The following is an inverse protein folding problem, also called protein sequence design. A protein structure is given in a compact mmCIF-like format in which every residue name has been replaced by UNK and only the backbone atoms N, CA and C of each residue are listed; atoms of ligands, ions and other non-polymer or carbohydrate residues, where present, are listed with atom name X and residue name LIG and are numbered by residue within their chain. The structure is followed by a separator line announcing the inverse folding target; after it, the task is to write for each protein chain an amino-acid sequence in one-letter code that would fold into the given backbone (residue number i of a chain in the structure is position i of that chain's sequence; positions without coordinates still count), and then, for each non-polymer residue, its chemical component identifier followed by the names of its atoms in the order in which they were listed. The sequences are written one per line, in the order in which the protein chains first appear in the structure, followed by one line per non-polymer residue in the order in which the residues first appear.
data_IF_565894123786
#
_entry.id   IF_565894123786
#
_cell.length_a   1.000
_cell.length_b   1.000
_cell.length_c   1.000
_cell.angle_alpha   90.00
_cell.angle_beta   90.00
_cell.angle_gamma   90.00
#
_symmetry.space_group_name_H-M   'P 1'
#
loop_
_entity.id
_entity.type
_entity.pdbx_description
1 polymer ?
#
# COMPACT_ATOMS: atom_id res chain seq x y z
N UNK A 1 3.56 -2.45 -8.86
CA UNK A 1 2.72 -2.94 -10.39
C UNK A 1 1.95 -2.48 -11.03
N UNK A 2 1.23 -2.15 -11.86
CA UNK A 2 0.09 -1.89 -12.39
C UNK A 2 -1.35 -2.58 -12.11
N UNK A 3 -0.91 -4.31 -12.35
CA UNK A 3 -1.85 -5.03 -12.54
C UNK A 3 -1.96 -6.46 -11.78
N UNK A 4 -1.21 -6.62 -10.35
CA UNK A 4 -0.16 -8.06 -10.61
C UNK A 4 -2.01 -8.35 -9.39
N UNK A 5 -2.58 -9.81 -10.23
CA UNK A 5 -3.92 -9.47 -9.51
C UNK A 5 -4.92 -8.97 -10.22
N UNK A 6 -6.65 -9.94 -9.95
CA UNK A 6 -7.61 -9.86 -10.02
C UNK A 6 -8.46 -9.32 -11.29
N UNK A 7 -9.26 -8.28 -11.21
CA UNK A 7 -10.37 -8.06 -12.62
C UNK A 7 -9.48 -7.29 -13.65
N UNK A 8 -8.18 -6.44 -13.31
CA UNK A 8 -7.35 -5.44 -14.09
C UNK A 8 -6.62 -6.36 -15.25
N UNK A 9 -5.90 -7.33 -14.44
CA UNK A 9 -4.90 -8.28 -15.21
C UNK A 9 -6.47 -9.16 -16.07
N UNK A 10 -7.08 -9.54 -15.44
CA UNK A 10 -8.20 -10.70 -16.60
C UNK A 10 -8.66 -9.43 -17.68
N UNK A 11 -8.29 -8.52 -17.64
CA UNK A 11 -8.52 -7.19 -18.53
C UNK A 11 -8.00 -6.96 -19.89
N UNK A 12 -6.76 -7.46 -18.90
CA UNK A 12 -5.73 -7.06 -19.63
C UNK A 12 -5.13 -8.27 -20.78
N UNK A 13 -5.78 -9.73 -19.87
CA UNK A 13 -5.36 -10.59 -21.02
C UNK A 13 -6.43 -11.07 -21.96
N UNK A 14 -7.54 -10.63 -21.87
CA UNK A 14 -8.80 -10.43 -22.73
C UNK A 14 -8.58 -9.84 -23.87
N UNK A 15 -7.99 -8.38 -23.56
CA UNK A 15 -8.21 -7.40 -24.23
C UNK A 15 -7.33 -6.41 -24.98
N UNK A 16 -5.87 -6.91 -23.91
CA UNK A 16 -4.50 -6.52 -24.61
C UNK A 16 -4.47 -4.88 -23.24
N UNK A 17 -3.18 -4.93 -23.85
CA UNK A 17 -2.63 -2.81 -23.00
C UNK A 17 -3.75 -1.61 -23.66
N UNK A 18 -4.69 -1.70 -24.75
CA UNK A 18 -5.37 -0.69 -25.46
C UNK A 18 -6.46 -1.70 -25.74
N UNK A 19 -7.89 -1.12 -25.37
CA UNK A 19 -8.74 -1.39 -25.15
C UNK A 19 -9.70 -0.20 -25.99
N UNK A 20 -10.64 -0.69 -26.82
CA UNK A 20 -10.92 0.66 -28.14
C UNK A 20 -12.55 -0.34 -27.88
N UNK A 21 -13.27 -0.70 -26.80
CA UNK A 21 -14.64 -1.07 -26.54
C UNK A 21 -15.74 0.19 -27.10
N UNK A 22 -16.65 -0.33 -27.13
CA UNK A 22 -18.48 0.76 -27.27
C UNK A 22 -17.85 1.15 -25.54
N UNK A 23 -17.98 2.31 -25.31
CA UNK A 23 -17.62 3.28 -24.05
C UNK A 23 -16.67 3.76 -24.01
N UNK A 24 -15.81 3.16 -22.86
CA UNK A 24 -14.44 3.81 -22.25
C UNK A 24 -13.19 3.08 -23.17
N UNK A 25 -12.46 3.68 -23.27
CA UNK A 25 -11.52 3.61 -24.59
C UNK A 25 -10.68 3.12 -23.12
N UNK A 26 -9.47 2.23 -22.51
CA UNK A 26 -8.62 2.26 -21.80
C UNK A 26 -6.97 2.02 -22.41
N UNK A 27 -6.12 2.70 -22.02
CA UNK A 27 -4.58 2.17 -22.46
C UNK A 27 -4.02 2.03 -21.02
N UNK A 28 -3.30 0.85 -20.83
CA UNK A 28 -2.61 0.45 -20.09
C UNK A 28 -1.00 0.43 -20.27
N UNK A 29 -0.14 1.50 -20.86
CA UNK A 29 0.81 1.94 -21.40
C UNK A 29 2.19 0.48 -20.57
N UNK A 30 2.17 0.39 -19.72
CA UNK A 30 2.76 -0.15 -18.61
C UNK A 30 2.60 -1.57 -17.77
N UNK A 31 2.11 -1.92 -18.17
CA UNK A 31 0.66 -3.07 -18.09
C UNK A 31 2.12 -4.58 -18.53
N UNK A 32 2.81 -4.51 -19.32
CA UNK A 32 3.64 -5.20 -20.06
C UNK A 32 5.05 -5.50 -18.60
N UNK A 33 5.24 -4.41 -18.18
CA UNK A 33 6.30 -3.94 -17.35
C UNK A 33 6.19 -4.47 -15.73
N UNK A 34 6.74 -5.38 -15.50
CA UNK A 34 7.39 -6.07 -14.21
C UNK A 34 7.74 -4.65 -13.24
N UNK A 35 8.29 -4.82 -12.07
CA UNK A 35 8.42 -3.94 -10.94
C UNK A 35 9.89 -3.73 -10.90
N UNK A 36 10.30 -4.83 -11.33
CA UNK A 36 12.01 -4.26 -11.91
C UNK A 36 11.87 -3.59 -13.30
N UNK A 37 11.01 -3.54 -13.89
CA UNK A 37 11.55 -3.18 -15.35
C UNK A 37 10.88 -1.19 -14.86
N UNK A 38 10.16 -1.07 -13.89
CA UNK A 38 9.38 0.22 -13.57
C UNK A 38 10.69 0.52 -13.05
N UNK A 39 11.52 -0.05 -12.21
CA UNK A 39 12.56 0.53 -11.00
C UNK A 39 13.81 0.93 -11.86
N UNK A 40 13.79 -0.23 -12.50
CA UNK A 40 14.98 0.19 -13.89
C UNK A 40 14.51 1.53 -14.67
N UNK A 41 13.73 1.58 -15.00
CA UNK A 41 13.18 2.69 -16.14
C UNK A 41 12.90 4.54 -15.16
N UNK A 42 12.65 4.01 -14.18
CA UNK A 42 13.09 5.17 -13.16
C UNK A 42 14.51 5.79 -12.68
N UNK A 43 15.39 4.58 -12.79
CA UNK A 43 16.98 4.93 -12.71
C UNK A 43 17.35 5.89 -14.13
N UNK A 44 16.84 5.25 -15.01
CA UNK A 44 17.65 5.32 -16.79
C UNK A 44 17.14 6.50 -17.25
N UNK A 45 15.90 7.46 -16.61
CA UNK A 45 15.13 8.13 -17.06
C UNK A 45 15.20 9.56 -15.54
N UNK A 46 15.87 9.06 -14.52
CA UNK A 46 16.06 9.72 -13.28
C UNK A 46 14.93 10.62 -13.43
N UNK A 47 13.66 9.63 -12.76
CA UNK A 47 12.29 10.48 -12.67
C UNK A 47 12.73 10.57 -11.29
N UNK A 48 12.19 11.66 -10.34
CA UNK A 48 12.06 11.91 -8.85
C UNK A 48 11.06 10.76 -8.35
N UNK A 49 11.50 9.71 -7.20
CA UNK A 49 10.30 9.21 -6.84
C UNK A 49 10.46 9.95 -5.53
N UNK A 50 8.93 9.57 -4.68
CA UNK A 50 8.93 10.11 -3.94
C UNK A 50 9.03 9.91 -2.67
N UNK A 51 9.85 10.75 -1.65
CA UNK A 51 10.08 10.38 -0.22
C UNK A 51 9.75 9.42 0.28
N UNK A 52 8.74 9.03 0.63
CA UNK A 52 7.94 7.72 1.10
C UNK A 52 8.59 6.99 0.64
N UNK A 53 8.91 6.42 -0.57
CA UNK A 53 9.77 5.09 -1.18
C UNK A 53 10.89 5.25 -0.96
N UNK A 54 11.69 6.58 -0.52
CA UNK A 54 12.99 6.31 -0.33
C UNK A 54 13.56 6.76 -1.79
N UNK A 55 15.21 5.65 -1.72
CA UNK A 55 16.05 5.72 -2.92
C UNK A 55 15.74 4.47 -3.41
N UNK A 56 15.46 3.84 -4.37
CA UNK A 56 15.94 3.22 -5.50
C UNK A 56 17.45 2.62 -5.15
N UNK A 57 17.58 1.36 -4.44
CA UNK A 57 18.56 0.41 -4.17
C UNK A 57 18.79 -0.84 -4.78
N UNK A 58 20.25 -1.07 -5.07
CA UNK A 58 20.30 -2.30 -5.17
C UNK A 58 20.58 -3.91 -4.44
N UNK A 59 20.00 -5.02 -4.62
CA UNK A 59 20.67 -5.86 -3.67
C UNK A 59 21.68 -6.88 -3.86
N UNK A 60 22.72 -7.20 -3.37
CA UNK A 60 23.43 -8.67 -3.72
C UNK A 60 23.20 -9.60 -4.53
N UNK A 61 22.14 -9.39 -5.08
CA UNK A 61 20.98 -10.75 -6.19
C UNK A 61 20.94 -10.06 -7.68
N UNK A 62 21.25 -8.02 -7.63
CA UNK A 62 21.19 -7.35 -8.25
C UNK A 62 19.87 -6.96 -8.63
N UNK A 63 19.11 -7.41 -7.72
CA UNK A 63 17.33 -6.95 -7.48
C UNK A 63 17.21 -5.07 -7.23
N UNK A 64 16.63 -4.47 -8.08
CA UNK A 64 16.12 -3.38 -7.52
C UNK A 64 15.01 -3.29 -6.26
N UNK A 65 14.98 -2.36 -5.22
CA UNK A 65 14.52 -2.22 -4.30
C UNK A 65 13.93 -0.79 -3.96
N UNK A 66 13.04 -0.04 -3.33
CA UNK A 66 13.36 0.69 -2.39
C UNK A 66 13.55 1.17 -1.19
N UNK A 67 14.06 1.71 -0.93
CA UNK A 67 14.84 1.68 0.96
C UNK A 67 13.67 2.22 1.83
N UNK A 68 12.26 2.75 1.32
CA UNK A 68 11.15 2.97 2.38
C UNK A 68 10.22 2.16 2.11
N UNK A 69 8.61 2.60 1.68
CA UNK A 69 7.65 1.65 1.18
C UNK A 69 8.12 0.70 0.45
N UNK A 70 7.52 -0.48 -0.14
CA UNK A 70 7.19 -0.95 -0.90
C UNK A 70 5.79 -0.90 -1.67
N UNK A 71 4.85 -0.93 -1.12
CA UNK A 71 3.70 -0.10 -1.92
C UNK A 71 3.18 0.90 -0.88
N UNK A 72 2.51 1.93 -1.59
CA UNK A 72 1.62 2.85 -0.91
C UNK A 72 0.31 2.64 -1.60
N UNK A 73 -0.57 2.37 -0.81
CA UNK A 73 -1.76 1.98 -1.32
C UNK A 73 -2.27 3.16 -0.17
N UNK A 74 -3.82 3.30 -0.25
CA UNK A 74 -4.03 4.32 0.53
C UNK A 74 -3.77 3.96 2.09
N UNK A 75 -3.57 5.40 2.65
CA UNK A 75 -3.09 5.24 4.62
C UNK A 75 -3.45 3.92 5.38
N UNK A 76 -5.19 4.09 5.29
CA UNK A 76 -5.82 3.49 5.41
C UNK A 76 -6.58 2.32 5.34
N UNK A 77 -5.83 1.92 3.99
CA UNK A 77 -6.40 0.75 3.27
C UNK A 77 -5.76 -0.75 4.27
N UNK A 78 -7.37 -1.59 4.84
CA UNK A 78 -7.33 -2.37 5.35
C UNK A 78 -6.96 -3.70 4.58
N UNK A 79 -7.24 -4.06 3.31
CA UNK A 79 -6.60 -4.98 2.34
C UNK A 79 -5.82 -5.29 2.54
N UNK A 80 -5.81 -7.28 2.48
CA UNK A 80 -4.63 -7.93 2.61
C UNK A 80 -4.10 -8.18 3.63
N UNK A 81 -4.12 -7.08 4.59
CA UNK A 81 -3.59 -7.11 5.82
C UNK A 81 -3.36 -8.35 6.94
N UNK A 82 -3.94 -9.19 6.64
CA UNK A 82 -3.98 -10.69 7.04
C UNK A 82 -3.09 -11.28 6.09
N UNK A 83 -1.90 -10.97 5.51
CA UNK A 83 -1.03 -11.28 5.05
C UNK A 83 0.25 -11.03 5.46
N UNK A 84 0.20 -9.80 5.71
CA UNK A 84 1.26 -8.93 6.48
C UNK A 84 2.33 -9.01 7.40
N UNK A 85 3.28 -9.53 7.52
CA UNK A 85 4.02 -9.51 8.70
C UNK A 85 4.26 -8.56 9.73
N UNK A 86 4.61 -8.74 11.22
CA UNK A 86 4.35 -7.47 11.69
C UNK A 86 6.48 -7.00 11.50
N UNK A 87 6.49 -5.66 11.56
CA UNK A 87 5.65 -4.51 11.12
C UNK A 87 4.69 -3.93 10.25
N UNK A 88 3.51 -4.59 9.85
CA UNK A 88 2.47 -4.32 9.15
C UNK A 88 2.33 -2.48 8.92
N UNK A 89 1.77 -2.13 7.81
CA UNK A 89 1.17 -0.85 7.18
C UNK A 89 0.90 -0.06 8.50
N UNK A 90 -0.11 -0.34 9.36
CA UNK A 90 -0.60 0.23 10.22
C UNK A 90 0.56 0.60 11.47
N UNK A 91 1.31 -0.41 11.55
CA UNK A 91 2.78 -0.36 12.84
C UNK A 91 3.30 1.04 12.46
N UNK A 92 3.84 0.98 10.94
CA UNK A 92 4.88 2.24 10.50
C UNK A 92 3.68 3.04 9.77
N UNK A 93 2.29 3.45 9.71
CA UNK A 93 1.56 4.52 9.72
C UNK A 93 1.93 5.37 11.24
N UNK A 94 1.79 4.51 12.07
CA UNK A 94 1.70 4.44 13.77
C UNK A 94 3.33 5.56 13.77
N UNK A 95 3.96 5.40 13.15
CA UNK A 95 5.46 5.74 13.74
C UNK A 95 5.45 6.99 12.67
N UNK A 96 4.61 7.13 11.61
CA UNK A 96 5.10 7.97 10.41
C UNK A 96 3.87 9.06 11.05
N UNK A 97 3.08 8.86 11.29
CA UNK A 97 1.60 9.72 11.64
C UNK A 97 0.42 8.95 12.61
N UNK A 98 1.21 9.67 13.66
CA UNK A 98 0.29 8.82 15.06
C UNK A 98 -1.16 9.54 14.98
N UNK A 99 -1.13 10.79 15.28
CA UNK A 99 -2.90 11.60 14.70
C UNK A 99 -3.84 10.97 13.26
N UNK A 100 -3.04 10.61 12.52
CA UNK A 100 -3.80 9.79 11.34
C UNK A 100 -3.66 8.28 11.75
N UNK A 101 -3.21 7.68 12.47
CA UNK A 101 -3.13 6.21 13.03
C UNK A 101 -4.49 6.15 13.65
N UNK A 102 -4.39 7.11 14.90
CA UNK A 102 -5.25 7.11 15.76
C UNK A 102 -6.68 7.48 15.39
N UNK A 103 -6.87 7.89 14.56
CA UNK A 103 -7.83 8.38 13.75
C UNK A 103 -8.86 7.02 13.05
N UNK A 104 -8.25 6.34 12.34
CA UNK A 104 -8.29 5.28 11.58
C UNK A 104 -8.22 4.38 12.31
N UNK A 105 -7.63 3.91 13.14
CA UNK A 105 -8.09 2.65 14.31
C UNK A 105 -8.81 2.95 15.17
N UNK A 106 -9.31 4.24 15.52
CA UNK A 106 -10.46 4.30 17.03
C UNK A 106 -11.45 5.42 16.44
N UNK A 107 -11.79 5.35 15.23
CA UNK A 107 -12.38 6.93 15.49
C UNK A 107 -13.17 7.44 13.97
N UNK A 108 -12.91 6.83 13.08
CA UNK A 108 -12.91 6.96 11.92
C UNK A 108 -14.70 6.73 11.11
N UNK A 109 -15.35 5.21 12.53
CA UNK A 109 -16.84 5.50 12.30
C UNK A 109 -16.86 5.14 13.43
N UNK A 110 -18.67 5.30 13.29
CA UNK A 110 -19.69 5.13 14.81
C UNK A 110 -20.61 4.33 14.47
N UNK A 111 -20.51 3.44 15.75
CA UNK A 111 -22.19 2.56 15.27
C UNK A 111 -23.31 2.77 15.76
N UNK A 112 -24.13 2.14 15.67
CA UNK A 112 -25.37 2.63 16.19
C UNK A 112 -25.60 3.14 17.42
N UNK A 113 -25.23 2.83 18.73
CA UNK A 113 -24.97 3.49 20.06
C UNK A 113 -24.57 4.97 19.46
N UNK A 114 -23.58 5.27 18.62
CA UNK A 114 -22.74 6.47 18.62
C UNK A 114 -21.28 6.22 19.12
N UNK A 115 -20.58 5.08 19.55
CA UNK A 115 -19.89 4.41 19.75
C UNK A 115 -18.80 4.35 19.20
N UNK A 116 -17.52 5.15 18.87
CA UNK A 116 -16.25 5.62 18.15
C UNK A 116 -15.64 3.95 17.62
N UNK A 117 -15.72 3.44 16.76
CA UNK A 117 -14.62 2.74 16.04
C UNK A 117 -13.84 2.76 14.99
N UNK A 118 -12.82 2.11 14.44
CA UNK A 118 -11.90 1.92 13.42
C UNK A 118 -11.67 0.80 13.18
N UNK A 119 -10.65 0.57 12.38
CA UNK A 119 -10.17 -0.67 12.04
C UNK A 119 -9.31 -1.52 12.90
N UNK A 120 -9.27 -0.65 14.19
CA UNK A 120 -8.63 -1.44 15.39
C UNK A 120 -9.58 -2.94 15.93
N UNK A 121 -11.05 -2.31 15.73
CA UNK A 121 -12.30 -3.36 15.86
C UNK A 121 -11.99 -4.96 14.63
N UNK A 122 -11.57 -4.15 13.61
CA UNK A 122 -11.63 -5.17 12.58
C UNK A 122 -10.15 -6.13 12.69
N UNK A 123 -9.28 -5.65 13.36
CA UNK A 123 -7.96 -6.18 13.57
C UNK A 123 -7.71 -7.26 15.05
N UNK A 124 -8.78 -6.84 15.89
CA UNK A 124 -8.72 -7.37 16.85
C UNK A 124 -9.73 -8.53 16.66
N UNK A 125 -11.16 -8.67 15.39
CA UNK A 125 -12.04 -9.41 14.99
C UNK A 125 -10.78 -10.75 13.96
N UNK A 126 -10.08 -10.39 13.59
CA UNK A 126 -8.98 -11.12 13.05
C UNK A 126 -7.61 -11.95 13.10
N UNK A 127 -7.78 -11.35 14.76
CA UNK A 127 -6.38 -11.93 15.67
C UNK A 127 -5.39 -11.10 14.95
N UNK A 128 -5.69 -9.91 14.95
CA UNK A 128 -3.75 -9.26 13.85
C UNK A 128 -3.21 -8.06 15.07
N UNK A 129 -2.50 -7.90 15.89
CA UNK A 129 -1.56 -7.32 16.70
C UNK A 129 -1.70 -6.03 16.70
N UNK A 130 -2.19 -5.07 17.22
CA UNK A 130 -1.63 -3.47 16.84
C UNK A 130 -1.43 -2.91 17.82
N UNK A 131 -1.87 -2.89 18.74
CA UNK A 131 -1.69 -2.36 20.52
C UNK A 131 -0.09 -2.43 20.95
N UNK A 132 0.43 -3.37 20.87
CA UNK A 132 1.41 -3.72 21.80
C UNK A 132 2.68 -2.92 21.31
N UNK A 133 2.70 -2.01 20.65
CA UNK A 133 3.68 -1.52 19.77
C UNK A 133 3.60 -0.01 20.81
N UNK A 134 4.64 0.47 21.73
CA UNK A 134 4.83 1.66 22.50
C UNK A 134 4.25 2.55 21.55
N UNK A 135 3.33 3.54 22.22
CA UNK A 135 3.42 4.87 21.37
C UNK A 135 4.64 6.01 21.82
N UNK A 136 4.79 6.14 20.27
CA UNK A 136 6.22 6.95 20.27
C UNK A 136 5.91 8.41 20.91
N UNK A 137 5.09 8.81 20.96
CA UNK A 137 4.73 10.30 21.73
C UNK A 137 4.48 10.31 23.28
N UNK A 138 4.06 9.00 23.39
CA UNK A 138 3.82 8.81 25.48
C UNK A 138 5.28 8.73 25.55
N UNK A 139 5.78 9.98 25.72
CA UNK A 139 7.15 9.99 27.06
C UNK A 139 6.62 10.22 28.48
N UNK A 140 6.34 9.14 28.98
CA UNK A 140 5.77 9.27 30.83
C UNK A 140 7.15 9.95 30.68
#
# INVERSE_FOLDING_TARGET
MASEGGRREKALMLHGCNYFGQGTIRSAPFAIFNRQDLLQLALDLKVPVPEIYGSILKDEHGLLYTSGEQRTGCSMCGFGIQLEKRPHRFDRLRERNYKEWDFWMNRCCVDENGIPYGWGKVLDYLEIGWQDIPDPHNKK
#
